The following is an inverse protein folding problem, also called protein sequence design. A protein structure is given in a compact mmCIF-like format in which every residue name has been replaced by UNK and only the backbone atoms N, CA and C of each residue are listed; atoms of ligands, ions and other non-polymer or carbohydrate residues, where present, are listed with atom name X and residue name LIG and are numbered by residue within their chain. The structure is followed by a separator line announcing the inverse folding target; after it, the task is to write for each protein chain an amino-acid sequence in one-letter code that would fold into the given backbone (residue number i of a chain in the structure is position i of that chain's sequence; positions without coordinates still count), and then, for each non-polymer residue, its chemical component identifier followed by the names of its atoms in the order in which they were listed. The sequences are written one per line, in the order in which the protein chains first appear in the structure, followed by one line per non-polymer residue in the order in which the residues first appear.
data_IF_483500271783
#
_entry.id   IF_483500271783
#
_cell.length_a   1.000
_cell.length_b   1.000
_cell.length_c   1.000
_cell.angle_alpha   90.00
_cell.angle_beta   90.00
_cell.angle_gamma   90.00
#
_symmetry.space_group_name_H-M   'P 1'
#
loop_
_entity.id
_entity.type
_entity.pdbx_description
1 polymer ?
#
# COMPACT_ATOMS: atom_id res chain seq x y z
N UNK A 1 -21.40 -6.11 21.65
CA UNK A 1 -19.83 -7.12 21.43
C UNK A 1 -19.91 -7.55 19.33
N UNK A 2 -20.61 -8.14 18.59
CA UNK A 2 -20.14 -8.55 17.28
C UNK A 2 -19.40 -7.11 16.35
N UNK A 3 -20.40 -5.88 16.45
CA UNK A 3 -19.27 -4.96 16.65
C UNK A 3 -18.21 -4.31 16.95
N UNK A 4 -18.03 -4.17 18.41
CA UNK A 4 -17.30 -3.40 18.99
C UNK A 4 -16.13 -4.47 19.04
N UNK A 5 -16.14 -5.42 19.40
CA UNK A 5 -15.14 -6.37 19.65
C UNK A 5 -14.33 -6.56 18.74
N UNK A 6 -14.60 -6.72 17.43
CA UNK A 6 -13.93 -6.96 15.94
C UNK A 6 -13.27 -5.25 15.77
N UNK A 7 -13.76 -4.08 16.20
CA UNK A 7 -13.45 -2.77 16.12
C UNK A 7 -11.87 -2.79 17.28
N UNK A 8 -12.40 -3.29 18.02
CA UNK A 8 -11.32 -3.21 19.58
C UNK A 8 -10.05 -3.64 18.98
N UNK A 9 -10.41 -5.31 18.68
CA UNK A 9 -9.17 -6.05 18.08
C UNK A 9 -8.46 -5.57 16.90
N UNK A 10 -9.33 -5.42 15.83
CA UNK A 10 -8.81 -4.24 15.07
C UNK A 10 -7.65 -2.95 15.18
N UNK A 11 -8.27 -2.37 16.09
CA UNK A 11 -7.01 -1.25 17.18
C UNK A 11 -5.97 -1.95 17.45
N UNK A 12 -6.57 -2.49 18.83
CA UNK A 12 -5.31 -3.42 18.83
C UNK A 12 -4.38 -3.92 18.35
N UNK A 13 -4.52 -4.74 17.15
CA UNK A 13 -3.63 -5.12 15.83
C UNK A 13 -3.34 -4.67 15.48
N UNK A 14 -3.69 -3.56 14.23
CA UNK A 14 -3.28 -2.58 13.46
C UNK A 14 -1.75 -1.70 14.17
N UNK A 15 -2.15 -1.61 15.80
CA UNK A 15 -1.49 -0.76 16.37
C UNK A 15 -0.20 -1.53 17.22
N UNK A 16 -0.25 -2.74 17.00
CA UNK A 16 0.66 -3.74 17.73
C UNK A 16 1.42 -4.80 16.82
N UNK A 17 0.18 -5.38 15.97
CA UNK A 17 0.85 -6.49 15.48
C UNK A 17 1.40 -6.46 14.00
N UNK A 18 0.76 -5.17 13.79
CA UNK A 18 1.70 -4.32 12.16
C UNK A 18 3.16 -4.02 12.63
N UNK A 19 3.42 -3.00 13.88
CA UNK A 19 4.82 -2.61 13.73
C UNK A 19 5.61 -3.94 14.82
N UNK A 20 4.67 -5.22 14.86
CA UNK A 20 5.58 -5.99 15.86
C UNK A 20 6.30 -7.09 14.51
N UNK A 21 5.40 -6.64 13.37
CA UNK A 21 5.43 -7.83 12.15
C UNK A 21 6.81 -7.39 11.57
N UNK A 22 6.78 -5.99 11.43
CA UNK A 22 8.06 -5.20 11.15
C UNK A 22 9.10 -4.95 11.76
N UNK A 23 9.48 -5.55 13.11
CA UNK A 23 10.32 -5.25 13.96
C UNK A 23 10.61 -3.73 14.55
N UNK A 24 9.54 -2.86 14.43
CA UNK A 24 9.07 -1.93 14.30
C UNK A 24 8.60 -1.71 16.26
N UNK A 25 8.10 -2.86 16.89
CA UNK A 25 7.72 -2.82 18.04
C UNK A 25 8.62 -2.60 19.70
N UNK A 26 9.46 -3.33 19.27
CA UNK A 26 10.58 -3.19 20.08
C UNK A 26 12.18 -3.58 19.85
N UNK A 27 13.24 -3.48 20.17
CA UNK A 27 14.34 -3.73 19.88
C UNK A 27 14.74 -5.57 20.54
N UNK A 28 13.72 -5.25 21.32
CA UNK A 28 13.54 -6.88 21.80
C UNK A 28 12.98 -7.99 20.37
N UNK A 29 13.96 -8.97 20.11
CA UNK A 29 12.79 -9.88 19.12
C UNK A 29 11.72 -10.46 19.48
N UNK A 30 11.87 -11.17 20.32
CA UNK A 30 10.93 -12.11 21.71
C UNK A 30 9.63 -10.92 21.56
N UNK A 31 10.16 -10.02 21.89
CA UNK A 31 8.84 -8.79 21.97
C UNK A 31 8.08 -9.03 20.67
N UNK A 32 8.48 -8.50 19.83
CA UNK A 32 7.78 -8.55 18.28
C UNK A 32 7.62 -9.83 17.62
N UNK A 33 8.22 -11.17 17.98
CA UNK A 33 7.37 -12.21 17.95
C UNK A 33 6.12 -12.39 18.20
N UNK A 34 6.16 -12.02 20.10
CA UNK A 34 4.87 -12.52 20.58
C UNK A 34 3.82 -11.29 19.98
N UNK A 35 4.44 -10.33 19.76
CA UNK A 35 3.06 -8.94 19.12
C UNK A 35 2.60 -9.12 18.32
N UNK A 36 3.27 -10.08 17.00
CA UNK A 36 2.66 -10.88 15.52
C UNK A 36 1.93 -12.02 16.21
N UNK A 37 2.14 -13.11 17.27
CA UNK A 37 1.88 -13.83 16.99
C UNK A 37 0.20 -13.60 18.13
N UNK A 38 0.08 -12.73 18.52
CA UNK A 38 -1.09 -12.20 19.52
C UNK A 38 -2.43 -12.19 18.61
N UNK A 39 -2.27 -11.97 17.29
CA UNK A 39 -2.75 -11.85 16.26
C UNK A 39 -3.27 -12.36 14.87
N UNK A 40 -3.69 -13.77 15.39
CA UNK A 40 -4.15 -14.50 14.04
C UNK A 40 -4.46 -14.44 13.29
N UNK A 41 -5.66 -13.68 13.53
CA UNK A 41 -6.82 -12.65 12.78
C UNK A 41 -6.29 -12.49 11.68
N UNK A 42 -5.34 -11.54 11.66
CA UNK A 42 -4.52 -10.81 10.36
C UNK A 42 -4.04 -12.01 9.24
N UNK A 43 -3.11 -12.49 9.62
CA UNK A 43 -2.56 -13.88 8.86
C UNK A 43 -1.51 -14.11 9.71
N UNK A 44 -0.74 -15.61 9.30
CA UNK A 44 0.23 -16.09 10.18
C UNK A 44 1.76 -15.51 9.94
N UNK A 45 2.23 -15.03 10.88
CA UNK A 45 3.69 -14.29 10.55
C UNK A 45 4.52 -14.88 9.73
N UNK A 46 4.53 -16.08 9.26
CA UNK A 46 5.26 -16.95 8.24
C UNK A 46 4.47 -16.47 6.41
N UNK A 47 3.24 -16.88 6.59
CA UNK A 47 2.78 -15.75 5.47
C UNK A 47 3.00 -14.24 5.05
N UNK A 48 2.75 -13.52 6.60
CA UNK A 48 2.97 -12.38 6.17
C UNK A 48 4.48 -12.27 6.16
N UNK A 49 5.35 -12.55 6.61
CA UNK A 49 6.91 -12.45 6.14
C UNK A 49 7.14 -12.62 4.47
N UNK A 50 6.62 -13.65 3.72
CA UNK A 50 6.43 -13.69 2.38
C UNK A 50 5.75 -12.85 1.42
N UNK A 51 4.31 -12.57 2.18
CA UNK A 51 3.41 -11.81 1.26
C UNK A 51 3.67 -10.06 1.31
N UNK A 52 3.63 -9.71 2.74
CA UNK A 52 3.92 -8.28 2.89
C UNK A 52 5.36 -8.23 3.15
N UNK A 53 6.20 -8.36 3.93
CA UNK A 53 7.66 -8.08 4.77
C UNK A 53 8.41 -7.91 3.18
N UNK A 54 8.73 -8.80 2.52
CA UNK A 54 9.36 -9.15 1.71
C UNK A 54 8.84 -8.98 0.44
N UNK A 55 7.67 -9.43 0.14
CA UNK A 55 7.14 -9.33 -1.00
C UNK A 55 6.87 -7.81 -1.41
N UNK A 56 5.53 -7.41 -1.09
CA UNK A 56 4.83 -5.92 -1.15
C UNK A 56 6.28 -4.95 -0.83
N UNK A 57 6.81 -4.97 0.77
CA UNK A 57 7.68 -3.89 0.55
C UNK A 57 8.97 -3.82 0.00
N UNK A 58 9.41 -4.44 -0.64
CA UNK A 58 10.32 -5.00 -1.83
C UNK A 58 10.21 -4.09 -2.70
N UNK A 59 8.26 -4.41 -3.30
CA UNK A 59 8.07 -4.79 -4.74
C UNK A 59 6.97 -4.10 -4.85
N UNK A 60 6.17 -3.12 -3.69
CA UNK A 60 5.94 -2.29 -4.04
C UNK A 60 4.90 -1.82 -5.04
N UNK A 61 3.73 -2.28 -5.55
CA UNK A 61 2.70 -1.70 -6.89
C UNK A 61 3.96 -2.10 -8.01
N UNK A 62 4.36 -3.18 -7.87
CA UNK A 62 5.26 -3.61 -9.02
C UNK A 62 4.60 -4.94 -9.54
N UNK A 63 4.01 -4.60 -10.82
CA UNK A 63 3.64 -5.58 -11.52
C UNK A 63 4.20 -7.10 -11.64
N UNK A 64 3.24 -8.30 -11.10
CA UNK A 64 3.83 -9.73 -11.37
C UNK A 64 4.98 -10.10 -10.41
N UNK A 65 5.63 -8.71 -9.01
CA UNK A 65 6.16 -8.87 -8.00
C UNK A 65 5.51 -8.82 -7.30
N UNK A 66 4.53 -7.54 -6.92
CA UNK A 66 4.06 -7.29 -5.61
C UNK A 66 3.10 -8.73 -5.45
N UNK A 67 3.22 -9.31 -4.32
CA UNK A 67 1.56 -10.02 -4.19
C UNK A 67 0.71 -9.61 -3.66
N UNK A 68 0.58 -8.30 -3.53
CA UNK A 68 -0.96 -7.40 -3.09
C UNK A 68 -1.45 -7.38 -4.55
N UNK A 69 -0.60 -7.34 -5.63
CA UNK A 69 -1.12 -7.53 -7.20
C UNK A 69 -1.70 -8.84 -7.86
N UNK A 70 -0.68 -9.59 -7.15
CA UNK A 70 -0.75 -11.01 -8.17
C UNK A 70 -1.63 -12.03 -7.16
N UNK A 71 -1.82 -11.66 -6.25
CA UNK A 71 -3.17 -13.21 -5.25
C UNK A 71 -4.15 -12.32 -6.14
N UNK A 72 -5.08 -13.63 -6.21
CA UNK A 72 -6.60 -13.43 -6.31
C UNK A 72 -6.37 -12.77 -8.00
N UNK A 73 -5.76 -12.79 -8.60
CA UNK A 73 -5.69 -11.93 -10.02
C UNK A 73 -6.94 -12.70 -10.97
N UNK A 74 -7.37 -13.88 -10.19
CA UNK A 74 -8.41 -14.67 -11.66
C UNK A 74 -9.66 -14.13 -11.01
N UNK A 75 -9.67 -13.21 -9.65
CA UNK A 75 -11.38 -12.96 -9.15
C UNK A 75 -10.89 -11.39 -9.47
N UNK A 76 -10.23 -10.74 -9.00
CA UNK A 76 -10.07 -9.20 -8.96
C UNK A 76 -8.53 -8.68 -9.92
N UNK A 77 -8.51 -8.13 -10.83
CA UNK A 77 -7.44 -7.20 -11.36
C UNK A 77 -7.04 -5.91 -10.87
N UNK A 78 -5.73 -5.89 -10.31
CA UNK A 78 -5.16 -5.01 -9.43
C UNK A 78 -4.18 -4.29 -10.25
N UNK A 79 -4.12 -4.87 -11.68
CA UNK A 79 -2.68 -3.74 -12.20
C UNK A 79 -2.89 -4.18 -14.09
N UNK A 80 -2.79 -3.00 -14.74
CA UNK A 80 -3.37 -2.94 -16.02
C UNK A 80 -2.50 -4.21 -17.18
N UNK A 81 -1.13 -4.03 -16.53
CA UNK A 81 -0.31 -5.37 -17.05
C UNK A 81 -0.91 -6.63 -16.66
N UNK A 82 -2.06 -7.09 -15.90
CA UNK A 82 -2.22 -8.16 -15.57
C UNK A 82 -3.04 -8.60 -16.79
N UNK A 83 -3.56 -9.70 -17.10
CA UNK A 83 -4.35 -10.25 -17.89
C UNK A 83 -5.91 -10.24 -17.29
N UNK A 84 -7.03 -9.64 -18.27
CA UNK A 84 -8.02 -9.43 -18.40
C UNK A 84 -8.69 -11.12 -18.48
N UNK A 85 -8.79 -11.86 -17.43
CA UNK A 85 -9.94 -12.83 -17.02
C UNK A 85 -11.69 -12.76 -17.24
N UNK A 86 -12.49 -13.53 -17.46
CA UNK A 86 -14.24 -13.61 -17.50
C UNK A 86 -14.40 -13.18 -16.50
N UNK A 87 -13.84 -13.59 -14.94
CA UNK A 87 -13.79 -13.47 -13.95
C UNK A 87 -13.96 -12.15 -13.73
N UNK A 88 -13.04 -10.95 -14.20
CA UNK A 88 -13.05 -9.80 -13.94
C UNK A 88 -14.30 -9.04 -14.20
N UNK A 89 -15.55 -9.25 -15.38
CA UNK A 89 -16.34 -8.93 -16.01
C UNK A 89 -17.25 -8.19 -14.81
N UNK A 90 -17.38 -7.26 -14.82
CA UNK A 90 -18.19 -6.01 -13.70
C UNK A 90 -17.45 -5.82 -12.29
N UNK A 91 -16.30 -5.92 -12.09
CA UNK A 91 -15.20 -6.26 -11.46
C UNK A 91 -15.05 -4.63 -10.54
N UNK A 92 -15.49 -3.69 -11.32
CA UNK A 92 -16.46 -2.16 -11.17
C UNK A 92 -17.43 -1.97 -10.57
N UNK A 93 -18.03 -3.03 -10.24
CA UNK A 93 -19.30 -2.75 -9.31
C UNK A 93 -19.09 -2.80 -7.83
N UNK A 94 -19.71 -2.04 -7.06
CA UNK A 94 -19.21 -1.58 -5.82
C UNK A 94 -20.22 -2.68 -4.78
N UNK A 95 -20.70 -3.50 -5.27
CA UNK A 95 -21.44 -4.49 -4.61
C UNK A 95 -20.01 -5.45 -4.93
N UNK A 96 -19.69 -5.73 -6.04
CA UNK A 96 -18.55 -6.72 -6.12
C UNK A 96 -17.55 -6.16 -5.52
N UNK A 97 -16.99 -4.87 -4.85
CA UNK A 97 -16.15 -4.29 -4.42
C UNK A 97 -16.04 -4.80 -3.28
N UNK A 98 -17.34 -4.30 -2.37
CA UNK A 98 -17.86 -4.47 -0.71
C UNK A 98 -17.72 -6.14 -0.36
N UNK A 99 -18.55 -6.93 -1.83
CA UNK A 99 -18.08 -8.33 -0.87
C UNK A 99 -16.69 -8.64 -0.99
N UNK A 100 -15.65 -8.17 -1.99
CA UNK A 100 -14.29 -8.63 -1.45
C UNK A 100 -13.29 -7.68 -0.86
N UNK A 101 -13.82 -6.55 -0.21
CA UNK A 101 -13.54 -6.05 1.17
C UNK A 101 -14.40 -6.84 2.55
N UNK A 102 -15.16 -7.64 2.62
CA UNK A 102 -15.57 -8.59 3.48
C UNK A 102 -15.27 -9.92 3.34
N UNK A 103 -14.31 -10.57 2.46
CA UNK A 103 -13.84 -12.01 2.20
C UNK A 103 -11.57 -11.54 2.31
N UNK A 104 -11.63 -10.39 1.57
CA UNK A 104 -10.23 -10.45 1.45
C UNK A 104 -9.08 -10.83 2.51
N UNK A 105 -9.49 -10.46 3.55
CA UNK A 105 -8.11 -10.47 4.82
C UNK A 105 -8.22 -12.12 5.53
N UNK A 106 -9.57 -12.43 5.52
CA UNK A 106 -9.52 -13.94 6.46
C UNK A 106 -10.07 -15.17 5.81
N UNK A 107 -10.80 -15.12 5.00
CA UNK A 107 -10.77 -15.81 3.87
C UNK A 107 -9.59 -16.07 2.05
N UNK A 108 -9.07 -14.67 2.11
CA UNK A 108 -8.40 -14.37 1.46
C UNK A 108 -6.54 -14.62 1.89
N UNK A 109 -6.24 -13.60 2.26
CA UNK A 109 -4.90 -13.69 2.98
C UNK A 109 -4.84 -14.78 4.01
N UNK A 110 -5.54 -14.47 5.20
CA UNK A 110 -5.71 -15.56 6.15
C UNK A 110 -5.60 -17.08 5.78
N UNK A 111 -6.65 -17.58 4.92
CA UNK A 111 -7.13 -18.61 4.57
C UNK A 111 -6.64 -19.38 2.77
N UNK A 112 -6.99 -18.65 2.16
CA UNK A 112 -6.68 -19.35 0.88
C UNK A 112 -4.83 -18.99 0.46
N UNK A 113 -4.39 -17.74 0.81
CA UNK A 113 -2.87 -17.68 0.16
C UNK A 113 -2.08 -18.11 1.11
N UNK A 114 -2.56 -18.36 2.57
CA UNK A 114 -1.59 -18.96 4.05
C UNK A 114 -1.92 -20.49 3.42
N UNK A 115 -2.49 -21.39 3.27
CA UNK A 115 -2.80 -22.47 2.57
C UNK A 115 -2.07 -22.52 1.18
N UNK A 116 -2.26 -22.39 0.12
CA UNK A 116 -0.89 -21.88 -1.05
C UNK A 116 -0.01 -21.54 -0.28
N UNK A 117 1.01 -21.10 0.55
CA UNK A 117 2.31 -21.09 1.15
C UNK A 117 2.70 -22.37 1.20
N UNK A 118 1.61 -22.77 2.53
CA UNK A 118 2.20 -24.24 3.24
C UNK A 118 2.08 -25.10 2.26
N UNK A 119 0.82 -25.53 1.24
CA UNK A 119 0.84 -26.66 0.30
C UNK A 119 1.82 -26.83 -0.48
N UNK A 120 2.25 -26.02 -1.46
CA UNK A 120 2.94 -25.67 -2.66
C UNK A 120 3.99 -26.13 -2.36
N UNK A 121 4.76 -27.00 -3.35
CA UNK A 121 6.32 -27.28 -3.70
C UNK A 121 7.20 -26.45 -4.46
N UNK A 122 6.38 -25.49 -4.88
CA UNK A 122 7.69 -24.00 -5.16
C UNK A 122 8.61 -23.56 -4.41
N UNK A 123 9.79 -23.53 -5.08
CA UNK A 123 10.37 -22.80 -3.85
C UNK A 123 10.34 -21.26 -3.64
N UNK A 124 9.51 -20.87 -4.53
CA UNK A 124 9.03 -19.22 -4.61
C UNK A 124 7.21 -19.11 -4.02
N UNK A 125 6.84 -17.99 -3.37
CA UNK A 125 6.19 -17.86 -3.12
C UNK A 125 4.62 -17.80 -4.27
N UNK A 126 4.94 -16.47 -5.10
CA UNK A 126 4.64 -16.37 -6.20
C UNK A 126 5.10 -16.24 -7.74
N UNK A 127 6.64 -17.09 -7.35
CA UNK A 127 7.12 -17.37 -8.84
C UNK A 127 8.20 -16.49 -8.97
N UNK A 128 8.16 -15.44 -7.55
CA UNK A 128 9.45 -14.21 -7.40
C UNK A 128 9.89 -14.48 -6.30
N UNK A 129 9.03 -14.14 -5.48
CA UNK A 129 9.47 -14.21 -3.30
C UNK A 129 10.07 -15.42 -3.46
N UNK A 130 11.21 -15.73 -2.94
CA UNK A 130 11.94 -17.25 -2.36
C UNK A 130 11.36 -17.24 -1.35
N UNK A 131 10.92 -18.77 -0.84
CA UNK A 131 10.35 -19.32 0.21
C UNK A 131 11.22 -19.38 1.54
N UNK A 132 10.92 -19.08 1.94
CA UNK A 132 12.15 -19.32 3.43
C UNK A 132 11.77 -20.56 4.01
N UNK A 133 12.76 -21.52 4.12
CA UNK A 133 12.86 -22.86 4.11
C UNK A 133 11.53 -22.74 5.76
N UNK A 134 11.06 -24.13 6.18
CA UNK A 134 10.63 -24.48 7.18
C UNK A 134 10.64 -25.96 7.47
N UNK A 135 11.07 -25.89 9.20
CA UNK A 135 11.29 -27.68 9.21
C UNK A 135 9.51 -28.14 9.66
N UNK A 136 9.77 -29.01 9.42
CA UNK A 136 8.22 -30.28 9.46
C UNK A 136 7.72 -30.18 10.49
N UNK A 137 8.29 -29.69 12.12
CA UNK A 137 7.79 -29.32 13.50
C UNK A 137 7.20 -28.23 13.15
N UNK A 138 7.31 -26.99 12.32
CA UNK A 138 7.50 -25.76 12.59
C UNK A 138 5.66 -25.91 11.57
N UNK A 139 6.08 -26.56 10.52
CA UNK A 139 4.84 -26.77 9.70
C UNK A 139 3.97 -27.35 10.07
N UNK A 140 3.83 -28.38 11.05
CA UNK A 140 2.76 -29.06 11.80
C UNK A 140 2.48 -28.08 13.02
N UNK A 141 3.14 -27.37 13.99
CA UNK A 141 2.46 -26.20 14.65
C UNK A 141 1.56 -25.42 13.80
N UNK A 142 2.61 -24.69 12.94
CA UNK A 142 1.73 -23.73 12.36
C UNK A 142 0.06 -24.23 11.90
N UNK A 143 -0.09 -25.28 11.12
CA UNK A 143 -1.02 -25.81 10.99
C UNK A 143 -2.28 -26.23 12.00
N UNK A 144 -1.84 -26.79 12.83
CA UNK A 144 -2.64 -27.15 14.11
C UNK A 144 -2.70 -25.56 14.86
N UNK A 145 -1.85 -24.90 14.94
CA UNK A 145 -2.37 -23.65 15.46
C UNK A 145 -3.57 -22.75 14.71
N UNK A 146 -3.81 -22.95 13.03
CA UNK A 146 -4.38 -22.31 12.21
C UNK A 146 -5.60 -22.92 12.54
N UNK A 147 -5.90 -24.51 12.29
CA UNK A 147 -6.64 -25.27 12.69
C UNK A 147 -7.76 -24.42 14.12
N UNK A 148 -6.72 -24.88 15.48
CA UNK A 148 -7.36 -24.07 16.44
C UNK A 148 -8.18 -22.88 16.02
N UNK A 149 -7.32 -21.80 15.73
CA UNK A 149 -7.57 -20.65 15.73
C UNK A 149 -9.27 -20.33 14.86
N UNK A 150 -9.06 -21.29 13.71
CA UNK A 150 -10.55 -21.57 12.81
C UNK A 150 -11.61 -21.69 13.73
N UNK A 151 -11.60 -22.68 14.65
CA UNK A 151 -12.43 -23.68 15.05
C UNK A 151 -12.79 -22.72 16.54
N UNK A 152 -11.80 -21.77 16.95
CA UNK A 152 -11.68 -20.69 18.24
C UNK A 152 -12.57 -19.85 17.61
N UNK A 153 -12.36 -19.54 16.38
CA UNK A 153 -13.43 -17.85 15.53
C UNK A 153 -14.54 -18.50 15.42
N UNK A 154 -14.69 -19.77 14.61
CA UNK A 154 -16.03 -20.07 13.72
C UNK A 154 -16.54 -21.18 14.65
N UNK A 155 -16.09 -22.28 15.14
CA UNK A 155 -16.77 -22.95 15.44
C UNK A 155 -17.52 -22.39 16.49
N UNK A 156 -17.08 -22.14 17.81
CA UNK A 156 -17.85 -21.42 19.14
C UNK A 156 -19.13 -21.65 19.42
N UNK A 157 -19.90 -20.12 18.61
CA UNK A 157 -21.10 -20.09 18.54
C UNK A 157 -21.55 -21.21 18.09
N UNK A 158 -21.57 -22.22 17.62
CA UNK A 158 -22.23 -24.02 17.59
C UNK A 158 -22.21 -24.44 18.29
N UNK A 159 -21.84 -24.43 19.47
CA UNK A 159 -21.74 -24.97 20.82
C UNK A 159 -22.33 -24.40 22.11
N UNK A 160 -22.22 -22.85 21.54
CA UNK A 160 -22.15 -22.27 23.15
C UNK A 160 -24.30 -21.80 22.48
N UNK A 161 -24.97 -21.91 22.02
CA UNK A 161 -26.09 -21.24 21.68
C UNK A 161 -26.40 -22.22 21.95
N UNK A 162 -27.94 -21.96 22.74
CA UNK A 162 -28.74 -22.94 22.60
C UNK A 162 -29.10 -23.81 21.26
N UNK A 163 -29.65 -24.96 21.32
CA UNK A 163 -29.79 -26.07 20.26
C UNK A 163 -31.22 -25.41 20.20
N UNK A 164 -31.90 -25.00 20.30
CA UNK A 164 -33.25 -24.22 19.62
C UNK A 164 -33.16 -23.08 18.78
N UNK A 165 -31.46 -22.01 19.03
CA UNK A 165 -31.34 -21.19 18.02
C UNK A 165 -30.88 -21.67 16.56
N UNK A 166 -31.77 -20.62 15.73
CA UNK A 166 -31.81 -20.94 14.16
C UNK A 166 -30.18 -21.03 14.13
N UNK A 167 -29.77 -21.99 12.91
CA UNK A 167 -28.52 -22.36 12.23
C UNK A 167 -28.06 -20.94 11.65
N UNK A 168 -28.64 -20.05 10.73
CA UNK A 168 -28.43 -19.06 10.14
C UNK A 168 -28.03 -17.97 10.96
N UNK A 169 -28.51 -17.78 12.93
CA UNK A 169 -27.99 -16.87 13.73
C UNK A 169 -26.81 -17.13 14.10
N UNK A 170 -26.67 -18.85 14.85
CA UNK A 170 -25.08 -18.92 14.93
C UNK A 170 -23.99 -18.38 14.01
N UNK A 171 -24.33 -18.84 12.10
CA UNK A 171 -23.44 -18.76 11.39
C UNK A 171 -23.17 -17.21 11.12
N UNK A 172 -24.71 -15.95 11.58
CA UNK A 172 -24.13 -14.89 11.26
C UNK A 172 -22.98 -14.06 12.23
N UNK A 173 -23.24 -14.78 13.78
CA UNK A 173 -22.00 -14.51 14.59
C UNK A 173 -21.17 -15.16 14.76
N UNK A 174 -20.53 -16.34 14.02
CA UNK A 174 -19.35 -16.85 13.48
C UNK A 174 -18.71 -15.74 12.98
N UNK A 175 -19.74 -15.38 11.55
CA UNK A 175 -18.65 -14.80 10.15
C UNK A 175 -18.59 -13.40 10.22
N UNK A 176 -19.75 -12.32 10.71
CA UNK A 176 -19.56 -10.96 10.98
C UNK A 176 -18.84 -10.51 11.75
N UNK A 177 -18.03 -10.90 13.00
CA UNK A 177 -16.57 -10.17 13.50
C UNK A 177 -15.74 -10.58 12.21
N UNK A 178 -15.51 -11.68 11.46
CA UNK A 178 -14.13 -11.72 10.39
C UNK A 178 -14.70 -10.65 9.09
N UNK A 179 -15.74 -10.54 8.70
CA UNK A 179 -15.85 -9.42 7.66
C UNK A 179 -16.16 -8.39 8.05
N UNK A 180 -16.41 -7.90 9.24
CA UNK A 180 -15.99 -6.76 9.98
C UNK A 180 -15.20 -6.28 9.94
N UNK A 181 -13.81 -6.80 10.26
CA UNK A 181 -12.38 -7.02 10.69
C UNK A 181 -11.42 -7.31 9.10
N UNK A 182 -12.54 -7.41 8.12
CA UNK A 182 -11.75 -7.56 6.69
C UNK A 182 -12.32 -6.24 6.08
N UNK A 183 -13.73 -5.90 6.26
CA UNK A 183 -13.63 -4.12 6.32
C UNK A 183 -12.70 -3.42 6.57
N UNK A 184 -12.09 -3.61 8.11
CA UNK A 184 -11.21 -2.45 8.52
C UNK A 184 -10.03 -2.67 7.90
N UNK A 185 -9.18 -3.91 7.75
CA UNK A 185 -8.16 -4.48 7.35
C UNK A 185 -8.32 -3.70 5.54
N UNK A 186 -9.16 -3.69 4.72
CA UNK A 186 -8.85 -3.50 3.53
C UNK A 186 -9.27 -1.83 3.36
N UNK A 187 -9.85 -1.10 4.36
CA UNK A 187 -9.86 0.13 4.13
C UNK A 187 -8.54 0.56 5.02
N UNK A 188 -8.08 0.42 5.72
CA UNK A 188 -6.86 0.42 6.12
C UNK A 188 -5.44 0.58 5.06
N UNK A 189 -5.28 -0.59 4.85
CA UNK A 189 -4.07 -0.92 3.66
C UNK A 189 -4.97 -0.80 2.31
N UNK A 190 -6.05 -0.94 1.72
CA UNK A 190 -5.38 -0.82 0.37
C UNK A 190 -5.94 0.45 -0.16
N UNK A 191 -6.47 1.55 0.15
CA UNK A 191 -6.73 3.22 -0.04
C UNK A 191 -5.57 3.34 0.13
N UNK A 192 -4.61 3.34 0.20
CA UNK A 192 -3.20 3.93 0.04
C UNK A 192 -2.41 3.05 -0.81
N UNK A 193 -2.62 2.29 -1.27
CA UNK A 193 -2.06 1.27 -2.36
C UNK A 193 -2.58 1.85 -3.82
N UNK A 194 -3.95 1.30 -3.99
CA UNK A 194 -4.68 1.18 -4.94
C UNK A 194 -5.26 2.70 -5.76
N UNK A 195 -4.68 3.52 -5.66
CA UNK A 195 -5.24 4.99 -6.15
C UNK A 195 -4.47 5.22 -7.66
N UNK A 196 -5.84 6.03 -8.34
CA UNK A 196 -4.81 6.26 -9.27
C UNK A 196 -3.46 7.32 -9.90
N UNK A 197 -2.72 7.46 -8.65
CA UNK A 197 -1.64 8.42 -8.27
C UNK A 197 -0.61 7.43 -8.30
N UNK A 198 -1.07 6.45 -7.32
CA UNK A 198 -0.01 5.55 -6.76
C UNK A 198 0.02 4.17 -7.99
N UNK A 199 -0.09 4.48 -8.88
CA UNK A 199 -0.32 3.23 -10.18
C UNK A 199 -0.24 3.92 -11.56
N UNK A 200 0.55 5.11 -11.43
CA UNK A 200 0.63 5.60 -12.77
C UNK A 200 2.06 5.69 -13.36
N UNK A 201 2.85 5.18 -12.13
CA UNK A 201 4.51 6.03 -12.38
C UNK A 201 5.24 4.33 -11.72
N UNK A 202 6.29 4.45 -12.02
CA UNK A 202 7.66 3.60 -11.13
C UNK A 202 8.74 4.79 -11.63
N UNK A 203 10.03 4.18 -10.92
CA UNK A 203 11.22 4.33 -10.78
C UNK A 203 12.47 3.29 -10.43
N UNK A 204 13.47 3.33 -11.32
CA UNK A 204 14.61 2.59 -10.85
C UNK A 204 14.84 2.87 -9.51
N UNK A 205 15.10 4.49 -8.76
CA UNK A 205 15.70 4.50 -7.74
C UNK A 205 14.14 3.83 -6.57
N UNK A 206 14.97 2.87 -5.45
CA UNK A 206 13.68 2.43 -4.93
C UNK A 206 13.12 3.21 -4.07
N UNK A 207 13.21 3.66 -3.58
CA UNK A 207 13.43 4.94 -2.29
C UNK A 207 11.76 6.12 -3.02
N UNK A 208 12.71 6.29 -4.48
CA UNK A 208 11.83 7.09 -5.01
C UNK A 208 10.54 6.35 -5.29
N UNK A 209 10.47 4.96 -5.93
CA UNK A 209 9.08 4.18 -6.24
C UNK A 209 8.48 3.87 -5.18
N UNK A 210 9.24 3.61 -3.63
CA UNK A 210 8.06 3.54 -2.62
C UNK A 210 7.56 4.93 -2.18
N UNK A 211 7.68 6.06 -2.63
CA UNK A 211 6.94 6.98 -2.02
C UNK A 211 5.82 7.71 -3.48
N UNK A 212 6.32 7.30 -4.90
CA UNK A 212 4.75 7.61 -5.58
C UNK A 212 4.27 6.42 -5.99
N UNK A 213 4.53 5.04 -5.61
CA UNK A 213 3.57 3.99 -5.45
C UNK A 213 2.66 3.59 -4.29
N UNK A 214 2.54 5.14 -3.46
CA UNK A 214 1.62 5.02 -2.08
C UNK A 214 1.09 6.71 -2.12
N UNK A 215 0.33 6.44 -1.30
CA UNK A 215 -0.52 7.81 -1.19
C UNK A 215 -1.17 7.56 0.71
N UNK A 216 -0.75 8.91 1.37
CA UNK A 216 -0.98 9.30 2.17
C UNK A 216 -2.44 9.79 2.54
N UNK A 217 -3.23 9.61 3.85
CA UNK A 217 -4.64 10.97 3.94
C UNK A 217 -4.51 10.51 5.67
N UNK A 218 -5.22 11.98 5.65
CA UNK A 218 -5.03 12.85 6.97
C UNK A 218 -3.84 13.68 6.57
N UNK A 219 -4.19 14.92 6.68
CA UNK A 219 -3.33 16.26 6.26
C UNK A 219 -2.68 16.23 8.09
N UNK A 220 -1.53 15.86 8.21
CA UNK A 220 -0.53 15.84 9.49
C UNK A 220 -0.16 17.43 10.25
N UNK A 221 -0.30 18.15 9.34
CA UNK A 221 -0.22 19.89 9.97
C UNK A 221 -1.48 20.65 9.39
N UNK A 222 -2.58 20.14 9.95
CA UNK A 222 -4.01 20.69 9.50
C UNK A 222 -4.55 20.79 11.14
N UNK A 223 -3.95 22.14 11.61
CA UNK A 223 -4.68 22.55 13.12
C UNK A 223 -6.39 22.62 12.85
N UNK A 224 -6.84 22.95 11.95
CA UNK A 224 -8.62 22.86 12.55
C UNK A 224 -8.89 21.20 12.66
N UNK A 225 -8.35 20.64 12.13
CA UNK A 225 -8.75 18.59 11.71
C UNK A 225 -8.03 17.68 13.08
N UNK A 226 -7.21 18.17 14.02
CA UNK A 226 -6.37 17.43 14.52
C UNK A 226 -7.55 16.46 15.06
N UNK A 227 -8.35 16.06 15.49
CA UNK A 227 -8.74 15.10 15.80
C UNK A 227 -9.35 14.05 15.09
N UNK A 228 -9.43 14.89 13.99
CA UNK A 228 -9.55 13.75 12.49
C UNK A 228 -8.25 13.20 12.35
N UNK A 229 -7.45 13.93 12.32
CA UNK A 229 -6.22 13.28 12.11
C UNK A 229 -5.85 12.01 13.00
N UNK A 230 -6.03 12.23 14.64
CA UNK A 230 -5.62 11.43 15.41
C UNK A 230 -6.55 9.94 15.27
N UNK A 231 -7.89 10.42 14.96
CA UNK A 231 -8.67 9.42 14.31
C UNK A 231 -8.06 8.26 13.24
N UNK A 232 -7.93 9.32 11.80
CA UNK A 232 -7.60 8.60 11.15
C UNK A 232 -5.82 7.37 11.45
N UNK A 233 -4.88 8.55 12.30
CA UNK A 233 -3.45 7.62 12.79
C UNK A 233 -3.85 6.59 13.64
N UNK A 234 -4.82 6.71 14.85
CA UNK A 234 -5.27 5.48 15.24
C UNK A 234 -5.79 3.93 14.99
N UNK A 235 -6.90 4.54 13.75
CA UNK A 235 -7.55 3.66 13.31
C UNK A 235 -7.03 2.88 12.10
N UNK A 236 -5.75 3.49 11.96
CA UNK A 236 -4.78 2.84 10.75
C UNK A 236 -3.52 2.48 11.47
N UNK A 237 -2.99 2.15 12.71
CA UNK A 237 -1.83 1.87 13.20
C UNK A 237 -0.76 2.45 12.55
N UNK A 238 -1.19 4.02 12.11
CA UNK A 238 -0.33 4.99 11.59
C UNK A 238 0.04 4.77 9.60
N UNK A 239 -0.96 3.55 9.20
CA UNK A 239 -0.54 3.48 7.77
C UNK A 239 -1.38 4.70 6.92
N UNK A 240 -2.02 5.46 7.28
CA UNK A 240 -2.24 7.03 6.85
C UNK A 240 -0.87 7.35 6.23
N UNK A 241 0.35 7.38 7.00
CA UNK A 241 1.48 8.02 6.65
C UNK A 241 2.77 6.90 5.85
N UNK A 242 1.42 6.18 4.76
CA UNK A 242 2.42 4.62 3.88
C UNK A 242 3.69 5.34 3.44
N UNK A 243 3.13 6.58 2.85
CA UNK A 243 5.05 6.75 2.05
C UNK A 243 6.11 6.45 3.02
N UNK A 244 6.02 7.20 4.29
CA UNK A 244 6.83 7.20 5.59
C UNK A 244 7.32 5.59 6.00
N UNK A 245 6.12 4.66 6.11
CA UNK A 245 6.35 4.15 6.52
C UNK A 245 7.16 2.65 5.46
N UNK A 246 6.66 2.78 4.00
CA UNK A 246 7.38 1.73 3.18
C UNK A 246 9.07 1.87 2.88
N UNK A 247 9.64 3.60 2.96
CA UNK A 247 10.70 3.63 3.11
C UNK A 247 11.63 3.24 4.13
N UNK A 248 10.49 3.35 5.95
CA UNK A 248 11.23 3.21 6.73
C UNK A 248 10.26 1.89 7.33
N UNK A 249 10.09 0.57 7.50
CA UNK A 249 9.48 0.02 7.72
C UNK A 249 9.61 -0.96 8.98
N UNK A 250 10.95 -0.49 9.33
CA UNK A 250 11.67 -0.88 10.71
C UNK A 250 10.96 0.35 12.17
N UNK A 251 11.02 1.36 11.61
CA UNK A 251 10.15 2.92 12.08
C UNK A 251 9.15 2.64 12.67
N UNK A 252 8.87 2.57 14.46
CA UNK A 252 7.59 2.20 15.06
C UNK A 252 6.87 3.69 14.47
N UNK A 253 5.62 3.31 14.09
CA UNK A 253 4.33 4.23 13.45
C UNK A 253 4.34 5.08 14.14
N UNK A 254 4.58 5.65 15.61
CA UNK A 254 4.76 6.58 16.52
C UNK A 254 5.55 7.93 15.89
N UNK A 255 6.92 7.29 15.01
CA UNK A 255 7.81 8.14 14.58
C UNK A 255 7.55 8.93 13.37
N UNK A 256 6.84 8.07 12.72
CA UNK A 256 6.03 8.52 11.18
C UNK A 256 5.79 9.84 11.28
N UNK A 257 4.94 10.92 12.06
CA UNK A 257 4.87 11.68 11.82
C UNK A 257 6.16 12.78 11.71
N UNK A 258 6.83 12.70 12.80
CA UNK A 258 8.17 13.15 12.68
C UNK A 258 9.11 13.30 11.19
N UNK A 259 9.18 11.74 10.99
CA UNK A 259 9.75 11.39 9.45
C UNK A 259 8.93 11.66 8.28
N UNK A 260 7.37 12.23 8.48
CA UNK A 260 6.78 13.21 7.31
C UNK A 260 6.85 14.24 7.41
N UNK A 261 7.48 15.30 8.37
CA UNK A 261 7.87 16.55 8.49
C UNK A 261 9.73 16.98 7.81
N UNK A 262 10.41 15.72 7.55
CA UNK A 262 11.41 15.81 6.56
C UNK A 262 11.12 15.29 5.53
N UNK A 263 10.26 14.50 5.05
CA UNK A 263 10.39 13.79 4.15
C UNK A 263 9.83 14.72 2.95
N UNK A 264 8.32 15.14 3.58
CA UNK A 264 7.74 16.09 2.69
C UNK A 264 8.55 17.38 1.76
N UNK A 265 9.13 17.70 2.65
CA UNK A 265 10.23 18.93 2.30
C UNK A 265 11.25 18.52 0.96
N UNK A 266 11.99 17.51 1.30
CA UNK A 266 12.60 16.84 0.38
C UNK A 266 12.30 16.26 -0.63
N UNK A 267 10.75 15.67 -0.87
CA UNK A 267 10.00 15.47 -1.84
C UNK A 267 9.41 16.56 -2.82
N UNK A 268 9.42 17.82 -1.96
CA UNK A 268 9.28 19.18 -3.12
C UNK A 268 10.18 19.33 -3.82
N UNK A 269 11.77 19.53 -2.51
CA UNK A 269 12.71 19.42 -3.16
C UNK A 269 13.46 19.05 -4.76
N UNK A 270 13.36 17.43 -4.76
CA UNK A 270 13.59 16.67 -5.89
C UNK A 270 12.45 16.91 -6.93
N UNK A 271 11.13 17.11 -6.82
CA UNK A 271 10.01 17.19 -7.58
C UNK A 271 9.30 15.73 -7.50
N UNK A 272 9.90 14.97 -6.14
CA UNK A 272 8.94 13.67 -6.55
C UNK A 272 7.38 14.28 -5.53
N UNK A 273 6.12 13.83 -6.44
CA UNK A 273 5.23 13.59 -6.09
C UNK A 273 4.97 13.11 -4.73
N UNK A 274 4.51 14.04 -3.67
CA UNK A 274 4.03 13.57 -2.34
C UNK A 274 2.84 13.46 -2.68
N UNK A 275 2.04 12.45 -2.56
CA UNK A 275 0.78 11.92 -2.77
C UNK A 275 -0.26 12.02 -1.42
N UNK A 276 -0.90 12.95 -1.20
CA UNK A 276 -1.70 12.68 0.08
C UNK A 276 -3.13 13.09 0.38
N UNK A 277 -4.11 12.68 0.62
CA UNK A 277 -5.59 13.12 0.50
C UNK A 277 -6.22 13.71 2.03
N UNK A 278 -7.34 14.53 1.77
CA UNK A 278 -7.63 15.25 3.52
C UNK A 278 -8.04 13.71 4.53
N UNK A 279 -7.80 12.38 4.18
CA UNK A 279 -8.91 11.28 4.80
C UNK A 279 -9.45 10.04 4.04
N UNK A 280 -10.26 9.55 4.91
CA UNK A 280 -11.11 8.01 4.22
C UNK A 280 -11.43 8.52 3.41
N UNK A 281 -12.67 9.17 3.49
CA UNK A 281 -13.67 9.52 2.59
C UNK A 281 -12.89 9.77 0.84
N UNK A 282 -11.95 10.42 1.02
CA UNK A 282 -10.86 10.45 0.06
C UNK A 282 -10.34 9.67 -0.79
N UNK A 283 -9.57 9.05 -0.10
CA UNK A 283 -8.91 8.08 0.07
C UNK A 283 -9.37 6.63 -0.72
N UNK A 284 -10.75 6.45 0.64
CA UNK A 284 -11.91 5.45 -0.84
C UNK A 284 -12.47 6.18 -1.91
N UNK A 285 -12.45 7.18 -2.02
CA UNK A 285 -13.12 7.79 -3.58
C UNK A 285 -11.83 7.67 -4.47
N UNK A 286 -10.31 7.51 -4.12
CA UNK A 286 -9.38 7.48 -4.71
C UNK A 286 -9.51 6.05 -5.32
N UNK A 287 -9.76 5.60 -4.31
CA UNK A 287 -9.79 3.50 -4.32
C UNK A 287 -10.60 3.37 -5.23
N UNK A 288 -11.90 3.63 -5.12
CA UNK A 288 -13.67 3.44 -5.91
C UNK A 288 -13.22 4.05 -7.67
N UNK A 289 -12.17 5.51 -7.77
CA UNK A 289 -12.01 5.55 -9.40
C UNK A 289 -11.09 4.59 -9.80
N UNK A 290 -10.11 4.03 -8.70
CA UNK A 290 -9.02 2.71 -9.69
C UNK A 290 -9.60 1.54 -10.02
N UNK A 291 -10.92 1.45 -8.88
CA UNK A 291 -11.54 -0.04 -9.40
C UNK A 291 -12.24 0.26 -10.34
N UNK A 292 -12.59 1.08 -10.64
CA UNK A 292 -13.65 1.73 -12.16
C UNK A 292 -13.21 2.05 -12.81
N UNK A 293 -11.98 2.56 -13.23
CA UNK A 293 -10.96 2.69 -14.50
C UNK A 293 -10.60 1.34 -15.07
N UNK A 294 -10.66 0.37 -14.30
CA UNK A 294 -10.31 -1.05 -15.05
C UNK A 294 -11.83 -2.35 -15.39
N UNK A 295 -12.78 -1.37 -15.31
CA UNK A 295 -13.91 -2.04 -15.84
C UNK A 295 -13.62 -2.33 -17.35
N UNK A 296 -12.67 -1.45 -17.90
CA UNK A 296 -12.52 -1.24 -19.60
C UNK A 296 -11.77 -0.68 -20.48
N UNK A 297 -11.01 -0.08 -19.99
CA UNK A 297 -9.87 0.88 -20.81
C UNK A 297 -8.79 0.24 -19.98
N UNK A 298 -7.44 0.54 -21.46
CA UNK A 298 -6.02 0.86 -20.46
C UNK A 298 -5.60 2.06 -20.12
N UNK A 299 -5.14 1.65 -18.63
CA UNK A 299 -4.56 2.44 -18.55
C UNK A 299 -2.76 3.03 -19.45
N UNK A 300 -2.44 4.33 -19.37
CA UNK A 300 -1.08 4.44 -19.93
C UNK A 300 -0.31 3.86 -19.29
N UNK A 301 0.94 3.46 -20.52
CA UNK A 301 1.78 2.62 -20.15
C UNK A 301 2.63 3.46 -18.84
N UNK A 302 3.13 2.79 -17.52
CA UNK A 302 4.47 3.75 -16.45
C UNK A 302 4.98 4.47 -16.82
N UNK A 303 4.76 5.70 -16.57
CA UNK A 303 6.23 6.70 -16.87
C UNK A 303 7.15 6.76 -15.58
N UNK A 304 8.08 6.81 -16.16
CA UNK A 304 9.74 6.76 -15.27
C UNK A 304 9.59 8.08 -14.84
N UNK A 305 9.51 8.35 -13.42
CA UNK A 305 9.82 9.83 -12.97
C UNK A 305 10.95 10.54 -13.40
N UNK A 306 11.12 11.11 -13.66
CA UNK A 306 12.83 12.20 -14.17
C UNK A 306 12.99 13.50 -12.68
N UNK A 307 13.68 12.81 -12.00
CA UNK A 307 14.00 13.84 -10.79
C UNK A 307 14.34 15.26 -11.23
N UNK A 308 13.98 16.30 -10.49
CA UNK A 308 14.43 17.61 -10.77
C UNK A 308 16.25 17.73 -10.10
N UNK A 309 16.25 18.56 -10.50
CA UNK A 309 17.82 19.09 -10.00
C UNK A 309 17.57 20.03 -8.93
N UNK A 310 18.50 19.98 -8.15
CA UNK A 310 18.20 20.78 -7.02
C UNK A 310 18.55 22.69 -7.22
N UNK A 311 19.14 22.95 -8.65
CA UNK A 311 19.48 23.88 -8.77
C UNK A 311 17.82 24.82 -9.83
N UNK A 312 17.22 23.79 -10.39
CA UNK A 312 16.64 23.73 -11.02
C UNK A 312 14.62 24.60 -10.85
N UNK A 313 14.62 24.40 -10.05
CA UNK A 313 13.55 24.91 -9.02
C UNK A 313 13.71 26.62 -8.76
N UNK A 314 14.71 27.25 -8.63
CA UNK A 314 14.98 28.61 -8.43
C UNK A 314 14.43 29.25 -10.12
N UNK A 315 14.35 28.67 -10.97
CA UNK A 315 14.18 28.76 -12.51
C UNK A 315 12.71 29.08 -12.77
N UNK A 316 12.14 28.13 -11.53
CA UNK A 316 10.42 27.46 -12.02
C UNK A 316 9.80 28.74 -11.24
N UNK A 317 10.13 29.39 -10.07
CA UNK A 317 9.93 30.11 -9.61
C UNK A 317 9.78 31.99 -10.43
N UNK A 318 10.82 31.99 -10.86
CA UNK A 318 10.91 33.09 -11.54
C UNK A 318 10.31 33.20 -12.82
N UNK A 319 9.85 32.31 -13.24
CA UNK A 319 8.55 31.92 -14.55
C UNK A 319 7.57 32.14 -14.28
N UNK A 320 6.86 31.60 -12.69
CA UNK A 320 5.45 31.69 -12.60
C UNK A 320 5.53 33.42 -12.26
N UNK A 321 6.64 34.39 -11.78
CA UNK A 321 6.64 35.11 -11.45
C UNK A 321 6.02 36.70 -12.83
N UNK A 322 6.85 36.12 -13.75
CA UNK A 322 6.46 36.86 -15.11
C UNK A 322 5.49 36.34 -15.86
N UNK A 323 4.96 35.40 -15.53
CA UNK A 323 3.66 34.86 -16.78
C UNK A 323 2.49 35.79 -15.68
N UNK A 324 2.11 36.28 -14.28
CA UNK A 324 1.72 36.52 -13.77
C UNK A 324 0.92 38.33 -13.94
N UNK A 325 2.06 38.72 -14.85
CA UNK A 325 2.21 40.27 -15.32
C UNK A 325 2.14 40.12 -16.25
N UNK A 326 1.74 39.52 -17.54
CA UNK A 326 1.24 39.60 -18.75
C UNK A 326 -0.55 39.57 -19.16
N UNK A 327 -0.90 38.56 -17.56
CA UNK A 327 -2.45 37.94 -18.50
C UNK A 327 -3.41 39.09 -18.21
N UNK A 328 -3.09 40.34 -17.77
CA UNK A 328 -4.22 41.15 -17.58
C UNK A 328 -4.55 42.16 -18.46
N UNK A 329 -4.20 41.81 -20.02
CA UNK A 329 -4.52 42.67 -20.58
C UNK A 329 -5.12 41.92 -21.98
N UNK A 330 -5.32 40.75 -21.62
CA UNK A 330 -6.21 40.13 -23.46
C UNK A 330 -6.98 39.30 -23.07
N UNK A 331 -8.18 39.33 -21.59
CA UNK A 331 -9.56 38.69 -21.76
C UNK A 331 -10.45 39.71 -22.09
N UNK A 332 -10.15 40.53 -23.61
CA UNK A 332 -11.71 40.72 -24.14
C UNK A 332 -11.80 40.82 -25.72
N UNK A 333 -11.75 39.78 -26.26
CA UNK A 333 -11.90 39.38 -27.39
C UNK A 333 -11.82 37.74 -27.71
N UNK A 334 -12.96 36.97 -27.20
CA UNK A 334 -12.47 35.92 -28.30
C UNK A 334 -13.96 34.75 -27.80
N UNK A 335 -14.52 35.30 -27.53
CA UNK A 335 -15.97 34.20 -27.42
C UNK A 335 -17.00 34.91 -29.26
N UNK A 336 -16.80 33.17 -29.69
CA UNK A 336 -17.38 32.95 -31.05
C UNK A 336 -16.59 32.25 -32.12
N UNK A 337 -16.57 31.22 -32.40
CA UNK A 337 -16.52 30.53 -33.64
C UNK A 337 -16.49 29.54 -33.33
N UNK A 338 -17.39 28.52 -34.12
CA UNK A 338 -17.96 27.13 -34.21
C UNK A 338 -17.10 26.05 -34.63
N UNK A 339 -17.16 24.91 -34.46
CA UNK A 339 -17.49 23.57 -35.60
C UNK A 339 -16.12 23.07 -35.54
N UNK A 340 -16.26 21.34 -35.70
CA UNK A 340 -15.30 20.19 -35.96
C UNK A 340 -15.47 20.19 -37.24
N UNK A 341 -14.89 19.06 -37.86
CA UNK A 341 -13.83 17.90 -37.39
C UNK A 341 -12.15 18.12 -39.04
N UNK A 342 -11.66 17.36 -38.21
CA UNK A 342 -10.35 16.99 -39.06
C UNK A 342 -9.26 16.68 -38.44
N UNK A 343 -9.08 14.70 -38.25
CA UNK A 343 -7.90 14.54 -37.96
C UNK A 343 -6.95 14.18 -39.26
N UNK A 344 -6.28 14.64 -39.20
CA UNK A 344 -5.12 14.37 -39.94
C UNK A 344 -3.79 14.27 -39.23
N UNK A 345 -3.27 13.24 -39.04
CA UNK A 345 -1.68 12.97 -37.89
C UNK A 345 -0.78 13.80 -39.14
N UNK A 346 0.53 14.01 -38.22
CA UNK A 346 1.69 13.92 -38.79
C UNK A 346 2.94 13.20 -37.84
N UNK A 347 2.76 12.00 -38.53
CA UNK A 347 4.69 11.62 -38.12
C UNK A 347 5.45 12.36 -38.79
N UNK A 348 5.86 13.46 -37.75
CA UNK A 348 7.39 14.17 -38.11
C UNK A 348 7.38 14.42 -36.47
N UNK A 349 8.08 13.74 -36.12
CA UNK A 349 8.42 14.58 -34.37
C UNK A 349 9.55 13.56 -33.77
N UNK A 350 10.14 12.60 -34.88
CA UNK A 350 10.80 11.63 -34.15
C UNK A 350 13.06 11.71 -34.62
N UNK A 351 12.92 12.79 -35.10
CA UNK A 351 14.43 13.14 -34.57
C UNK A 351 14.77 14.62 -34.67
N UNK A 352 14.77 14.15 -33.05
CA UNK A 352 15.94 15.49 -32.42
C UNK A 352 15.52 15.33 -31.00
N UNK A 353 16.34 14.51 -30.30
CA UNK A 353 16.80 14.58 -29.21
C UNK A 353 17.71 13.51 -28.55
N UNK A 354 18.96 12.67 -29.29
CA UNK A 354 19.89 11.46 -28.91
C UNK A 354 20.97 13.23 -28.03
N UNK A 355 20.72 13.56 -27.07
CA UNK A 355 21.87 14.27 -25.97
C UNK A 355 21.62 13.78 -23.99
N UNK A 356 22.69 12.90 -23.93
CA UNK A 356 23.04 12.74 -23.04
C UNK A 356 22.17 12.69 -21.73
N UNK A 357 21.33 10.97 -21.79
CA UNK A 357 21.33 10.72 -20.22
C UNK A 357 21.94 11.18 -19.19
N UNK A 358 22.08 12.10 -18.16
CA UNK A 358 22.91 11.76 -17.05
C UNK A 358 21.60 11.97 -15.87
N UNK A 359 21.03 10.75 -15.53
CA UNK A 359 20.21 10.73 -14.25
C UNK A 359 20.76 11.58 -13.07
N UNK A 360 19.82 12.30 -12.85
CA UNK A 360 20.07 12.90 -11.42
C UNK A 360 19.92 12.21 -10.15
N UNK A 361 20.98 11.50 -9.38
CA UNK A 361 20.72 10.70 -8.32
C UNK A 361 20.56 11.71 -6.99
N UNK A 362 20.00 10.70 -6.11
CA UNK A 362 19.90 11.85 -4.97
C UNK A 362 21.26 11.91 -4.14
N UNK A 363 21.47 13.24 -3.42
CA UNK A 363 23.32 13.56 -3.84
C UNK A 363 23.65 12.34 -2.56
N UNK A 364 25.07 11.94 -2.05
CA UNK A 364 25.09 11.26 -1.09
C UNK A 364 24.96 12.30 0.12
N UNK A 365 24.96 13.19 0.44
CA UNK A 365 24.53 14.07 1.07
C UNK A 365 23.26 14.01 1.53
N UNK A 366 22.38 13.76 1.19
CA UNK A 366 20.87 13.85 1.40
C UNK A 366 20.42 12.48 1.44
N UNK A 367 21.19 11.78 0.73
CA UNK A 367 21.21 9.45 1.09
C UNK A 367 22.03 10.20 2.70
N UNK A 368 22.77 10.86 2.97
CA UNK A 368 23.40 10.62 4.04
C UNK A 368 22.38 11.16 5.04
N UNK A 369 21.82 12.09 4.61
CA UNK A 369 20.89 12.59 5.72
C UNK A 369 19.46 11.89 5.88
N UNK A 370 19.33 11.22 4.95
CA UNK A 370 17.97 10.14 5.21
C UNK A 370 18.78 9.01 6.00
N UNK A 371 19.91 8.34 5.57
CA UNK A 371 20.59 7.35 6.26
C UNK A 371 21.48 7.74 7.95
N UNK A 372 21.69 9.06 8.11
CA UNK A 372 21.78 9.56 8.84
C UNK A 372 20.19 9.58 10.47
N UNK A 373 19.42 9.92 9.60
CA UNK A 373 17.57 9.73 10.16
C UNK A 373 17.75 7.89 10.32
N UNK A 374 18.38 6.99 9.40
CA UNK A 374 18.14 5.55 9.71
C UNK A 374 19.62 5.24 10.01
N UNK A 375 20.55 5.42 10.44
CA UNK A 375 21.99 5.28 10.99
C UNK A 375 21.75 5.37 12.69
N UNK A 376 20.65 6.65 12.55
CA UNK A 376 20.24 6.74 14.59
C UNK A 376 19.15 5.97 14.61
N UNK A 377 18.45 5.11 13.95
CA UNK A 377 17.13 4.22 14.46
C UNK A 377 17.68 3.14 13.85
N UNK A 378 18.75 2.38 13.12
CA UNK A 378 19.16 1.19 12.98
C UNK A 378 19.93 0.24 12.19
N UNK A 379 20.94 -0.57 12.73
CA UNK A 379 22.16 -0.95 12.00
C UNK A 379 21.51 -2.34 10.30
N UNK A 380 20.28 -2.43 10.76
CA UNK A 380 19.82 -3.45 9.29
C UNK A 380 19.64 -3.38 8.83
N UNK A 381 19.46 -1.73 7.97
CA UNK A 381 19.64 -1.30 6.59
C UNK A 381 21.10 -0.98 5.75
N UNK A 382 22.03 -0.89 6.95
CA UNK A 382 23.01 -0.35 6.22
C UNK A 382 23.65 -2.05 6.44
N UNK A 383 23.10 -3.09 6.63
CA UNK A 383 23.93 -4.47 6.37
C UNK A 383 23.99 -4.84 4.91
N UNK A 384 22.21 -4.60 4.51
CA UNK A 384 21.76 -4.30 3.10
C UNK A 384 22.53 -3.50 1.74
N UNK A 385 22.91 -2.39 2.54
CA UNK A 385 23.35 -2.09 1.24
C UNK A 385 24.93 -1.93 1.12
N UNK A 386 25.80 -2.76 2.26
CA UNK A 386 27.16 -3.35 2.33
C UNK A 386 27.01 -4.44 1.61
N UNK A 387 26.11 -5.02 1.63
CA UNK A 387 26.31 -6.78 0.32
C UNK A 387 26.06 -6.57 -1.44
N UNK A 388 25.66 -4.89 -1.75
CA UNK A 388 25.41 -4.54 -2.89
C UNK A 388 27.29 -4.24 -3.77
N UNK A 389 27.84 -3.96 -2.72
CA UNK A 389 29.28 -3.81 -3.32
C UNK A 389 30.47 -4.95 -3.47
N UNK A 390 29.94 -6.20 -3.53
CA UNK A 390 30.47 -7.19 -3.42
C UNK A 390 29.53 -8.71 -4.58
N UNK A 391 28.91 -7.85 -5.61
CA UNK A 391 28.79 -8.40 -6.67
C UNK A 391 28.58 -7.74 -7.75
#
# INVERSE_FOLDING_TARGET
MIVVCPLLGWIAGVNTFHDASHFALSTNPAVNAVGGALFPQFASMYAWYHQHIIGHHVHTNMPYHDPDLVHGTDIRREHDLHPLEPLHRNQDNLVRTAWHFMVGSWLGLGGINDMKLIFSSTKSYNGFIPRIPATNLFLVVHVVSRVLYYLAQFGWPFYTFSRGTPFLYRLAFALLPAMIHSVLFMINTQINHLSPGAMKANSHDWTVHQIITAQNFGRLDDDKHQLAWLFHFTMSGGLNLQMEHHIFPTVNHCHLPAVARILRPLCIKYGVPYNEVPGYYEGMREYIKHSTMKGGKPLPALVELELLKPDEQSKHKERGEHVKRSDTKQNKEESKQEHQPQQQQPQQQQHALKKTTRTGSISPADIASLLILAKVVNPVVASLAEQKKEV
#
